data_IF_173864164208
#
_entry.id   IF_173864164208
#
_cell.length_a   1.000
_cell.length_b   1.000
_cell.length_c   1.000
_cell.angle_alpha   90.00
_cell.angle_beta   90.00
_cell.angle_gamma   90.00
#
_symmetry.space_group_name_H-M   'P 1'
#
loop_
_entity.id
_entity.type
_entity.pdbx_description
1 polymer ?
#
# COMPACT_ATOMS: atom_id res chain seq x y z
N UNK A 1 40.45 -17.03 -2.60
CA UNK A 1 39.61 -15.86 -2.11
C UNK A 1 40.83 -14.81 -1.36
N UNK A 2 40.26 -13.50 -1.41
CA UNK A 2 41.37 -12.81 -0.21
C UNK A 2 40.72 -12.44 1.31
N UNK A 3 41.69 -12.14 1.66
CA UNK A 3 41.60 -12.27 3.45
C UNK A 3 41.57 -10.96 3.75
N UNK A 4 40.68 -10.49 4.58
CA UNK A 4 40.73 -9.41 4.93
C UNK A 4 40.54 -9.31 6.67
N UNK A 5 41.76 -8.72 6.92
CA UNK A 5 42.35 -8.28 8.47
C UNK A 5 42.46 -7.38 9.36
N UNK A 6 41.23 -7.47 10.18
CA UNK A 6 40.61 -6.59 10.86
C UNK A 6 40.74 -6.79 12.66
N UNK A 7 40.58 -5.74 13.24
CA UNK A 7 40.14 -5.92 14.76
C UNK A 7 38.83 -5.82 15.16
N UNK A 8 38.58 -6.34 16.52
CA UNK A 8 37.14 -6.05 16.89
C UNK A 8 37.56 -6.54 18.26
N UNK A 9 37.26 -4.95 19.25
CA UNK A 9 38.10 -5.01 20.59
C UNK A 9 39.19 -5.41 20.45
N UNK A 10 39.81 -6.24 21.47
CA UNK A 10 41.03 -6.75 21.59
C UNK A 10 41.19 -8.04 21.19
N UNK A 11 40.53 -8.51 19.57
CA UNK A 11 41.00 -10.13 19.08
C UNK A 11 41.20 -9.48 17.95
N UNK A 12 42.15 -9.97 17.37
CA UNK A 12 42.85 -9.70 15.71
C UNK A 12 41.81 -10.94 14.82
N UNK A 13 40.92 -10.61 13.85
CA UNK A 13 40.55 -11.44 12.75
C UNK A 13 40.39 -11.71 11.45
N UNK A 14 40.39 -12.62 10.56
CA UNK A 14 40.99 -12.89 9.38
C UNK A 14 39.68 -13.39 8.98
N UNK A 15 39.25 -12.62 7.88
CA UNK A 15 37.84 -13.06 7.10
C UNK A 15 38.27 -13.25 6.02
N UNK A 16 37.85 -14.41 5.60
CA UNK A 16 37.91 -15.02 3.51
C UNK A 16 36.79 -14.59 3.01
N UNK A 17 36.52 -13.64 2.22
CA UNK A 17 35.52 -13.59 1.18
C UNK A 17 35.75 -13.13 -0.47
N UNK A 18 34.75 -13.40 -0.61
CA UNK A 18 34.64 -13.00 -1.93
C UNK A 18 34.97 -11.31 -2.55
N UNK A 19 36.09 -11.27 -3.89
CA UNK A 19 36.05 -9.99 -4.19
C UNK A 19 34.75 -8.82 -4.34
N UNK A 20 33.80 -9.27 -4.86
CA UNK A 20 32.48 -8.66 -4.74
C UNK A 20 32.11 -7.97 -3.90
N UNK A 21 32.04 -8.78 -2.88
CA UNK A 21 31.69 -8.15 -1.46
C UNK A 21 32.62 -7.59 -0.56
N UNK A 22 33.83 -7.00 -0.86
CA UNK A 22 34.58 -6.54 -0.24
C UNK A 22 34.44 -5.42 0.18
N UNK A 23 34.02 -4.66 -0.03
CA UNK A 23 32.90 -3.51 0.33
C UNK A 23 32.29 -3.71 1.57
N UNK A 24 31.26 -4.57 1.14
CA UNK A 24 30.06 -5.17 2.65
C UNK A 24 30.84 -5.78 3.21
N UNK A 25 32.09 -5.97 3.49
CA UNK A 25 32.68 -6.80 4.80
C UNK A 25 33.25 -6.08 5.54
N UNK A 26 33.92 -5.02 4.28
CA UNK A 26 34.70 -3.50 5.53
C UNK A 26 33.53 -2.69 6.40
N UNK A 27 32.35 -2.20 5.14
CA UNK A 27 31.53 -1.39 6.27
C UNK A 27 30.74 -2.05 7.22
N UNK A 28 30.33 -3.71 6.89
CA UNK A 28 29.60 -4.23 8.00
C UNK A 28 30.69 -4.37 9.54
N UNK A 29 32.06 -4.34 9.21
CA UNK A 29 33.26 -4.55 10.07
C UNK A 29 32.99 -3.21 11.16
N UNK A 30 33.22 -2.53 10.01
CA UNK A 30 33.17 -0.55 9.99
C UNK A 30 31.75 -0.68 11.44
N UNK A 31 30.69 -0.41 10.81
CA UNK A 31 29.37 -0.47 11.63
C UNK A 31 29.75 -1.08 13.04
N UNK A 32 30.05 -2.36 12.99
CA UNK A 32 29.88 -3.22 14.44
C UNK A 32 31.20 -2.55 14.94
N UNK A 33 32.27 -1.89 14.80
CA UNK A 33 33.32 -1.25 15.73
C UNK A 33 32.29 -0.26 16.20
N UNK A 34 31.64 0.96 15.08
CA UNK A 34 31.06 1.99 15.46
C UNK A 34 30.26 1.67 16.73
N UNK A 35 29.23 0.66 16.87
CA UNK A 35 28.21 0.27 17.78
C UNK A 35 29.19 -0.25 18.98
N UNK A 36 29.95 -1.03 18.93
CA UNK A 36 30.97 -1.45 20.27
C UNK A 36 31.30 -0.05 20.87
N UNK A 37 32.17 1.09 19.97
CA UNK A 37 32.47 2.19 20.46
C UNK A 37 31.42 3.22 21.17
N UNK A 38 30.55 2.89 20.64
CA UNK A 38 29.21 3.67 21.40
C UNK A 38 28.61 3.08 22.20
N UNK A 39 28.42 1.21 22.82
CA UNK A 39 28.74 0.74 24.06
C UNK A 39 29.48 1.14 25.16
N UNK A 40 30.65 1.25 24.75
CA UNK A 40 31.95 0.90 25.38
C UNK A 40 31.65 2.93 26.12
N UNK A 41 30.92 3.31 25.61
CA UNK A 41 30.62 4.92 26.50
C UNK A 41 29.86 5.14 27.78
N UNK A 42 28.68 3.94 27.54
CA UNK A 42 28.16 3.90 28.63
C UNK A 42 28.44 2.86 29.83
N UNK A 43 29.27 3.50 30.97
CA UNK A 43 29.28 3.08 31.88
C UNK A 43 29.06 1.67 32.66
N UNK A 44 28.36 1.22 32.72
CA UNK A 44 27.96 -0.07 32.58
C UNK A 44 28.55 -1.46 31.80
N UNK A 45 28.58 -0.82 30.67
CA UNK A 45 29.59 -1.57 29.73
C UNK A 45 30.98 -1.43 29.86
N UNK A 46 31.25 -0.63 30.38
CA UNK A 46 33.19 0.34 30.32
C UNK A 46 33.83 -0.69 31.53
N UNK A 47 35.28 -0.04 31.23
CA UNK A 47 35.86 -0.39 32.39
C UNK A 47 36.06 -1.75 32.99
N UNK A 48 35.80 -3.29 32.11
CA UNK A 48 35.82 -4.50 32.57
C UNK A 48 34.46 -4.73 33.55
N UNK A 49 33.26 -3.73 33.26
CA UNK A 49 32.54 -4.61 34.04
C UNK A 49 31.86 -5.58 33.52
N UNK A 50 31.87 -5.65 32.37
CA UNK A 50 30.79 -6.99 31.08
C UNK A 50 32.39 -7.53 30.49
N UNK A 51 32.10 -8.87 30.04
CA UNK A 51 33.20 -9.37 29.19
C UNK A 51 32.98 -9.20 27.99
N UNK A 52 33.91 -9.20 27.10
CA UNK A 52 34.26 -9.27 25.55
C UNK A 52 33.05 -9.45 24.70
N UNK A 53 32.97 -11.32 25.12
CA UNK A 53 31.92 -12.26 25.31
C UNK A 53 30.32 -12.07 25.47
N UNK A 54 30.27 -11.45 26.70
CA UNK A 54 28.62 -10.91 26.62
C UNK A 54 28.52 -9.71 25.95
N UNK A 55 29.64 -8.56 25.70
CA UNK A 55 29.10 -7.58 25.28
C UNK A 55 29.12 -7.55 23.65
N UNK A 56 29.16 -8.89 23.10
CA UNK A 56 29.89 -9.12 21.40
C UNK A 56 28.07 -9.93 21.19
N UNK A 57 28.06 -11.04 22.67
CA UNK A 57 26.87 -11.17 22.43
C UNK A 57 25.07 -10.60 22.51
N UNK A 58 25.42 -9.76 23.34
CA UNK A 58 24.42 -8.44 23.37
C UNK A 58 24.38 -7.42 22.17
N UNK A 59 25.29 -7.28 21.11
CA UNK A 59 25.33 -6.79 19.85
C UNK A 59 24.81 -7.70 18.92
N UNK A 60 25.36 -8.87 19.10
CA UNK A 60 24.43 -9.98 17.92
C UNK A 60 23.00 -10.08 18.05
N UNK A 61 22.43 -10.26 19.57
CA UNK A 61 21.00 -10.07 19.75
C UNK A 61 20.39 -8.76 19.27
N UNK A 62 20.70 -7.81 19.34
CA UNK A 62 19.90 -6.46 18.69
C UNK A 62 20.28 -6.44 17.42
N UNK A 63 21.84 -6.68 17.04
CA UNK A 63 21.60 -6.74 15.53
C UNK A 63 20.32 -7.41 14.67
N UNK A 64 20.09 -8.75 15.47
CA UNK A 64 19.38 -9.67 14.59
C UNK A 64 17.89 -8.90 15.31
N UNK A 65 17.67 -8.17 16.27
CA UNK A 65 16.59 -7.73 16.73
C UNK A 65 15.98 -6.59 15.59
N UNK A 66 17.09 -5.80 15.01
CA UNK A 66 16.91 -4.75 14.51
C UNK A 66 16.60 -5.28 12.49
N UNK A 67 17.21 -6.40 12.36
CA UNK A 67 17.36 -7.13 11.02
C UNK A 67 16.14 -7.63 10.72
N UNK A 68 15.43 -8.51 11.91
CA UNK A 68 13.58 -8.93 12.22
C UNK A 68 12.81 -7.61 12.30
N UNK A 69 13.27 -6.46 12.36
CA UNK A 69 12.05 -5.37 12.65
C UNK A 69 12.38 -4.73 10.71
N UNK A 70 13.23 -4.85 10.43
CA UNK A 70 13.37 -4.27 8.79
C UNK A 70 12.72 -5.30 8.09
N UNK A 71 12.91 -6.59 8.21
CA UNK A 71 12.03 -7.46 7.22
C UNK A 71 10.82 -7.42 7.25
N UNK A 72 9.89 -7.38 8.84
CA UNK A 72 8.51 -6.95 9.45
C UNK A 72 8.26 -5.85 8.76
N UNK A 73 8.99 -5.03 8.63
CA UNK A 73 8.84 -3.53 7.67
C UNK A 73 8.53 -3.81 6.53
N UNK A 74 9.34 -4.26 5.75
CA UNK A 74 9.20 -4.65 4.73
C UNK A 74 8.20 -5.39 3.84
N UNK A 75 8.09 -6.63 4.37
CA UNK A 75 6.43 -7.40 4.41
C UNK A 75 5.40 -6.62 5.01
N UNK A 76 5.42 -5.41 5.46
CA UNK A 76 4.18 -4.70 5.82
C UNK A 76 3.73 -3.69 4.82
N UNK A 77 4.86 -3.58 4.13
CA UNK A 77 5.07 -2.32 3.04
C UNK A 77 3.99 -3.43 2.25
N UNK A 78 4.85 -4.66 1.33
CA UNK A 78 4.03 -5.53 0.18
C UNK A 78 2.64 -5.44 0.41
N UNK A 79 2.81 -6.03 1.59
CA UNK A 79 0.87 -6.30 2.02
C UNK A 79 0.70 -5.25 1.49
N UNK A 80 0.24 -3.90 2.26
CA UNK A 80 -0.51 -2.28 2.09
C UNK A 80 -0.31 -2.53 0.30
N UNK A 81 1.02 -2.35 -0.49
CA UNK A 81 0.64 -2.47 -1.67
C UNK A 81 0.02 -3.06 -2.15
N UNK A 82 -0.16 -4.44 -2.16
CA UNK A 82 -1.18 -5.15 -2.46
C UNK A 82 -2.44 -5.16 -2.19
N UNK A 83 -2.69 -4.88 -1.43
CA UNK A 83 -4.33 -4.52 -1.10
C UNK A 83 -4.71 -3.27 -1.45
N UNK A 84 -3.65 -2.00 -2.10
CA UNK A 84 -4.02 -0.98 -2.52
C UNK A 84 -4.37 -1.15 -4.35
N UNK A 85 -3.44 -1.85 -4.35
CA UNK A 85 -4.01 -2.09 -6.07
C UNK A 85 -5.15 -2.85 -5.96
N UNK A 86 -5.75 -4.14 -5.58
CA UNK A 86 -6.93 -4.38 -5.22
C UNK A 86 -7.91 -3.63 -5.26
N UNK A 87 -7.76 -2.46 -4.18
CA UNK A 87 -8.55 -1.39 -3.83
C UNK A 87 -9.20 -0.52 -5.35
N UNK A 88 -7.99 0.02 -5.96
CA UNK A 88 -7.92 0.86 -7.36
C UNK A 88 -9.00 -0.29 -8.69
N UNK A 89 -8.27 -1.43 -8.34
CA UNK A 89 -9.09 -2.30 -9.54
C UNK A 89 -10.94 -2.23 -9.30
N UNK A 90 -11.25 -2.44 -7.74
CA UNK A 90 -12.15 -2.46 -7.99
C UNK A 90 -13.15 -1.05 -7.75
N UNK A 91 -12.86 0.09 -7.51
CA UNK A 91 -12.84 1.17 -7.71
C UNK A 91 -12.82 1.53 -8.82
N UNK A 92 -12.55 1.36 -9.68
CA UNK A 92 -12.47 1.59 -11.30
C UNK A 92 -13.40 0.60 -12.22
N UNK A 93 -13.90 -0.78 -11.78
CA UNK A 93 -14.93 -1.36 -12.02
C UNK A 93 -16.34 -0.54 -11.50
N UNK A 94 -16.54 -0.29 -10.57
CA UNK A 94 -17.59 0.27 -10.14
C UNK A 94 -18.20 1.96 -10.51
N UNK A 95 -16.97 2.58 -11.06
CA UNK A 95 -17.00 3.59 -11.86
C UNK A 95 -17.77 3.58 -13.60
N UNK A 96 -17.03 2.57 -13.88
CA UNK A 96 -18.00 1.98 -15.28
C UNK A 96 -19.11 1.67 -14.95
N UNK A 97 -19.23 0.73 -14.04
CA UNK A 97 -20.78 0.34 -13.62
C UNK A 97 -21.72 1.61 -13.39
N UNK A 98 -21.18 3.01 -12.64
CA UNK A 98 -21.58 4.06 -12.76
C UNK A 98 -21.90 4.68 -13.89
N UNK A 99 -21.33 4.80 -14.93
CA UNK A 99 -21.20 5.55 -16.28
C UNK A 99 -22.37 4.84 -16.97
N UNK A 100 -22.37 3.65 -16.57
CA UNK A 100 -23.40 2.58 -17.43
C UNK A 100 -25.04 2.59 -17.31
N UNK A 101 -25.14 3.12 -16.02
CA UNK A 101 -26.42 3.01 -15.24
C UNK A 101 -26.74 4.57 -15.55
N UNK A 102 -25.92 5.77 -15.21
CA UNK A 102 -26.22 7.03 -16.05
C UNK A 102 -25.97 6.91 -17.35
N UNK A 103 -25.99 6.36 -18.26
CA UNK A 103 -26.28 6.14 -20.00
C UNK A 103 -27.49 5.68 -19.58
N UNK A 104 -28.17 4.28 -18.62
CA UNK A 104 -29.38 3.93 -18.79
C UNK A 104 -30.35 4.75 -18.39
N UNK A 105 -30.36 5.38 -17.43
CA UNK A 105 -31.19 6.50 -16.44
C UNK A 105 -31.89 7.55 -17.41
N UNK A 106 -30.72 7.87 -18.24
CA UNK A 106 -31.41 9.14 -19.43
C UNK A 106 -31.62 8.51 -20.61
N UNK A 107 -31.55 7.43 -21.20
CA UNK A 107 -32.50 6.74 -22.02
C UNK A 107 -33.67 6.67 -21.42
N UNK A 108 -34.01 6.13 -20.35
CA UNK A 108 -35.45 6.13 -19.40
C UNK A 108 -35.79 7.42 -19.68
N UNK A 109 -34.95 8.27 -18.68
CA UNK A 109 -35.53 9.74 -19.50
C UNK A 109 -36.47 10.39 -20.29
N UNK A 110 -35.63 9.84 -21.58
CA UNK A 110 -36.23 10.08 -22.49
C UNK A 110 -37.05 9.85 -23.17
N UNK A 111 -37.26 8.35 -22.94
CA UNK A 111 -38.11 7.50 -23.21
C UNK A 111 -39.74 7.72 -22.41
N UNK A 112 -39.51 8.25 -21.09
CA UNK A 112 -40.64 8.78 -20.23
C UNK A 112 -41.16 10.17 -20.34
N UNK A 113 -40.30 10.99 -21.37
CA UNK A 113 -40.80 12.18 -21.81
C UNK A 113 -41.61 12.33 -23.14
N UNK A 114 -41.19 10.94 -23.98
CA UNK A 114 -41.71 10.93 -25.22
C UNK A 114 -43.24 9.91 -25.09
N UNK A 115 -43.22 9.43 -24.19
CA UNK A 115 -44.71 8.67 -23.43
C UNK A 115 -45.30 9.67 -22.88
N UNK A 116 -45.01 10.74 -21.64
CA UNK A 116 -45.22 12.14 -21.77
C UNK A 116 -46.53 13.15 -22.74
N UNK A 117 -46.08 12.98 -23.80
CA UNK A 117 -46.20 14.09 -24.96
C UNK A 117 -47.03 12.96 -25.76
N UNK A 118 -47.05 11.76 -25.89
CA UNK A 118 -47.85 10.82 -26.42
C UNK A 118 -49.47 10.85 -25.96
N UNK A 119 -49.44 10.38 -24.56
CA UNK A 119 -50.60 10.73 -23.31
C UNK A 119 -50.97 12.25 -23.63
N UNK A 120 -50.42 12.81 -23.27
CA UNK A 120 -51.42 14.24 -23.56
C UNK A 120 -52.07 14.27 -24.78
N UNK A 121 -51.26 13.92 -26.00
CA UNK A 121 -51.94 14.08 -27.23
C UNK A 121 -53.06 13.40 -27.29
N UNK A 122 -53.44 12.23 -26.70
CA UNK A 122 -54.28 11.34 -26.04
C UNK A 122 -55.42 11.67 -26.36
N UNK A 123 -54.65 12.17 -24.65
CA UNK A 123 -56.03 13.17 -23.93
C UNK A 123 -56.82 14.16 -24.56
N UNK A 124 -55.45 14.93 -25.50
CA UNK A 124 -56.80 15.90 -26.02
C UNK A 124 -57.47 15.48 -27.30
N UNK A 125 -57.26 14.44 -27.44
CA UNK A 125 -58.02 14.09 -28.87
C UNK A 125 -59.59 13.71 -28.28
N UNK A 126 -59.24 12.85 -27.07
CA UNK A 126 -60.49 12.04 -26.01
C UNK A 126 -61.53 13.25 -25.56
N UNK A 127 -60.74 14.91 -25.47
CA UNK A 127 -61.53 15.81 -24.50
C UNK A 127 -62.13 15.93 -26.49
N UNK A 128 -61.98 16.31 -27.30
CA UNK A 128 -62.41 16.83 -28.30
C UNK A 128 -63.26 16.25 -29.10
N UNK A 129 -63.29 14.85 -28.75
CA UNK A 129 -63.99 13.45 -28.95
C UNK A 129 -65.31 14.03 -28.13
N UNK A 130 -64.97 13.74 -26.74
CA UNK A 130 -65.94 14.23 -25.81
C UNK A 130 -67.24 15.68 -26.11
N UNK A 131 -66.43 16.18 -26.55
CA UNK A 131 -67.04 18.06 -26.80
C UNK A 131 -67.68 17.44 -28.11
N UNK A 132 -67.70 16.93 -29.11
CA UNK A 132 -68.37 16.70 -30.39
C UNK A 132 -69.13 16.02 -30.05
N UNK A 133 -69.13 14.99 -29.34
CA UNK A 133 -70.46 14.49 -28.73
C UNK A 133 -71.59 14.75 -27.71
N UNK A 134 -70.78 15.35 -26.69
CA UNK A 134 -72.22 16.25 -26.26
C UNK A 134 -72.88 17.56 -26.96
N UNK A 135 -72.09 18.04 -28.06
CA UNK A 135 -72.64 19.12 -28.98
C UNK A 135 -73.77 18.58 -29.96
N UNK A 136 -73.44 17.61 -30.16
CA UNK A 136 -74.41 16.32 -31.04
C UNK A 136 -75.41 15.70 -30.51
N UNK A 137 -76.15 15.64 -28.98
CA UNK A 137 -76.53 16.18 -28.34
C UNK A 137 -78.09 17.27 -28.38
N UNK A 138 -77.47 18.06 -28.59
CA UNK A 138 -78.09 19.64 -28.48
C UNK A 138 -78.98 19.97 -29.71
N UNK A 139 -78.33 19.93 -31.19
CA UNK A 139 -79.17 20.06 -32.43
C UNK A 139 -80.48 18.58 -32.41
#
# INVERSE_FOLDING_TARGET
>A
MPFYKTKILNREISLEYDEKDETKIIDSINLINEKIDNKLQIPKYSNGKISDTILLSLLSIELQAELLEKINIQKNSEVKDAKYEEYIKYNLKLKDQILKLEKEKKNLENEKTELDQEFYEINKKVEDLIHIIKNSYYE
#
